data_IF_585444163082
#
_entry.id   IF_585444163082
#
_cell.length_a   1.000
_cell.length_b   1.000
_cell.length_c   1.000
_cell.angle_alpha   90.00
_cell.angle_beta   90.00
_cell.angle_gamma   90.00
#
_symmetry.space_group_name_H-M   'P 1'
#
loop_
_entity.id
_entity.type
_entity.pdbx_description
1 polymer ?
#
# COMPACT_ATOMS: atom_id res chain seq x y z
N UNK A 1 22.64 -16.80 5.42
CA UNK A 1 22.63 -16.84 4.82
C UNK A 1 21.49 -17.89 4.43
N UNK A 2 20.68 -17.98 3.62
CA UNK A 2 19.45 -18.60 3.46
C UNK A 2 19.04 -18.94 1.73
N UNK A 3 19.05 -20.10 1.57
CA UNK A 3 18.25 -20.62 0.07
C UNK A 3 16.81 -20.56 -0.38
N UNK A 4 16.03 -18.98 -0.26
CA UNK A 4 14.51 -18.65 -0.43
C UNK A 4 14.06 -19.38 -1.66
N UNK A 5 15.21 -19.52 -2.85
CA UNK A 5 14.56 -19.27 -4.15
C UNK A 5 15.57 -20.62 -4.94
N UNK A 6 14.99 -21.61 -5.74
CA UNK A 6 15.44 -22.72 -5.80
C UNK A 6 16.39 -22.50 -6.80
N UNK A 7 16.62 -21.19 -7.64
CA UNK A 7 17.34 -20.88 -8.77
C UNK A 7 18.91 -20.70 -8.53
N UNK A 8 19.23 -20.75 -6.84
CA UNK A 8 20.09 -20.01 -6.07
C UNK A 8 21.11 -21.38 -5.48
N UNK A 9 19.92 -22.59 -6.06
CA UNK A 9 20.86 -24.42 -5.49
C UNK A 9 22.45 -23.97 -5.27
N UNK A 10 22.92 -23.99 -6.28
CA UNK A 10 24.52 -23.82 -6.63
C UNK A 10 25.05 -23.16 -6.36
N UNK A 11 24.52 -21.77 -6.22
CA UNK A 11 25.54 -20.97 -5.03
C UNK A 11 26.05 -21.26 -3.34
N UNK A 12 24.89 -22.18 -2.92
CA UNK A 12 25.34 -22.36 -1.63
C UNK A 12 26.70 -23.24 -1.42
N UNK A 13 27.09 -24.18 -2.50
CA UNK A 13 27.88 -24.64 -2.30
C UNK A 13 29.41 -23.87 -1.95
N UNK A 14 29.46 -22.70 -3.13
CA UNK A 14 30.41 -21.84 -2.77
C UNK A 14 30.31 -20.52 -1.69
N UNK A 15 29.02 -20.54 -1.06
CA UNK A 15 29.05 -19.37 0.03
C UNK A 15 29.82 -19.38 1.02
N UNK A 16 30.76 -18.43 1.41
CA UNK A 16 31.37 -18.48 2.85
C UNK A 16 30.04 -17.77 3.88
N UNK A 17 28.92 -18.10 4.28
CA UNK A 17 28.16 -18.03 5.17
C UNK A 17 28.31 -19.03 6.19
N UNK A 18 28.75 -18.56 7.37
CA UNK A 18 28.87 -19.50 8.47
C UNK A 18 27.58 -20.54 9.11
N UNK A 19 26.31 -19.69 8.73
CA UNK A 19 25.13 -20.45 8.39
C UNK A 19 23.93 -20.25 8.02
N UNK A 20 23.61 -21.26 7.14
CA UNK A 20 23.16 -20.84 6.26
C UNK A 20 21.69 -22.09 6.35
N UNK A 21 20.56 -21.25 6.32
CA UNK A 21 18.91 -21.45 6.30
C UNK A 21 18.76 -22.41 4.83
N UNK A 22 18.55 -23.70 4.85
CA UNK A 22 18.14 -24.42 3.88
C UNK A 22 16.84 -25.14 3.58
N UNK A 23 15.72 -25.09 2.50
CA UNK A 23 14.60 -26.06 2.50
C UNK A 23 14.84 -27.60 3.47
N UNK A 24 14.24 -28.24 3.77
CA UNK A 24 14.28 -29.17 4.46
C UNK A 24 14.62 -30.54 3.98
N UNK A 25 14.29 -30.38 2.01
CA UNK A 25 14.32 -31.52 0.95
C UNK A 25 15.80 -31.00 0.57
N UNK A 26 16.50 -29.94 1.15
CA UNK A 26 18.02 -29.63 0.28
C UNK A 26 19.29 -30.67 0.62
N UNK A 27 19.47 -31.00 -0.14
CA UNK A 27 20.33 -32.26 -0.52
C UNK A 27 21.77 -32.48 -0.67
N UNK A 28 22.36 -31.13 -0.45
CA UNK A 28 23.76 -30.88 -0.09
C UNK A 28 24.09 -30.99 1.03
N UNK A 29 25.45 -30.80 1.64
CA UNK A 29 26.52 -31.36 2.92
C UNK A 29 27.10 -29.41 2.67
N UNK A 30 27.05 -29.26 4.46
CA UNK A 30 27.97 -27.68 4.33
C UNK A 30 29.32 -27.87 4.19
N UNK A 31 30.09 -27.16 3.91
CA UNK A 31 31.46 -26.95 4.18
C UNK A 31 31.99 -27.08 5.31
N UNK A 32 32.87 -27.46 5.72
CA UNK A 32 33.77 -27.91 6.62
C UNK A 32 33.60 -26.31 8.32
N UNK A 33 33.39 -25.22 7.43
CA UNK A 33 33.32 -24.22 8.43
C UNK A 33 31.67 -23.54 8.56
N UNK A 34 30.66 -24.42 7.72
CA UNK A 34 29.19 -23.77 7.63
C UNK A 34 28.20 -25.23 8.67
N UNK A 35 27.21 -24.40 8.86
CA UNK A 35 26.15 -25.17 9.41
C UNK A 35 24.81 -25.09 9.02
N UNK A 36 24.32 -26.02 8.51
CA UNK A 36 23.28 -26.16 7.55
C UNK A 36 21.87 -25.83 8.74
N UNK A 37 20.79 -25.12 9.08
CA UNK A 37 19.56 -24.95 9.74
C UNK A 37 18.30 -25.74 8.24
N UNK A 38 17.98 -26.74 8.52
CA UNK A 38 16.99 -27.16 7.50
C UNK A 38 15.88 -26.83 8.32
N UNK A 39 14.99 -25.99 7.48
CA UNK A 39 13.46 -25.53 8.03
C UNK A 39 12.76 -25.24 6.40
N UNK A 40 11.33 -25.24 7.01
CA UNK A 40 10.18 -25.71 6.06
C UNK A 40 10.41 -24.28 5.28
N UNK A 41 10.24 -22.71 5.64
CA UNK A 41 10.36 -21.49 4.77
C UNK A 41 11.21 -20.46 5.09
N UNK A 42 12.80 -21.26 4.56
CA UNK A 42 13.81 -20.48 4.60
C UNK A 42 14.05 -19.01 4.80
N UNK A 43 13.18 -18.31 3.47
CA UNK A 43 13.22 -16.43 3.49
C UNK A 43 12.59 -16.57 4.96
N UNK A 44 11.20 -16.90 5.41
CA UNK A 44 10.48 -16.37 6.69
C UNK A 44 11.17 -17.11 7.88
N UNK A 45 11.85 -18.00 7.75
CA UNK A 45 12.80 -18.06 9.17
C UNK A 45 14.15 -17.40 9.29
N UNK A 46 14.46 -16.78 7.98
CA UNK A 46 15.55 -15.18 8.09
C UNK A 46 14.91 -14.25 8.52
N UNK A 47 13.56 -13.48 8.05
CA UNK A 47 12.49 -12.69 8.76
C UNK A 47 12.25 -12.84 10.09
N UNK A 48 12.01 -13.94 10.72
CA UNK A 48 12.11 -14.07 12.13
C UNK A 48 13.55 -13.87 12.69
N UNK A 49 14.69 -14.47 12.52
CA UNK A 49 16.38 -13.81 12.37
C UNK A 49 16.32 -12.42 12.65
N UNK A 50 16.04 -12.17 11.75
CA UNK A 50 16.02 -10.49 11.15
C UNK A 50 15.34 -9.89 11.99
N UNK A 51 14.21 -10.23 12.78
CA UNK A 51 13.51 -9.76 13.46
C UNK A 51 14.20 -9.26 14.84
N UNK A 52 14.44 -10.60 15.58
CA UNK A 52 15.61 -10.34 16.44
C UNK A 52 16.62 -9.62 16.49
N UNK A 53 17.10 -9.37 15.60
CA UNK A 53 18.22 -8.58 14.76
C UNK A 53 17.90 -6.91 14.93
N UNK A 54 16.76 -7.02 14.89
CA UNK A 54 16.09 -5.63 14.55
C UNK A 54 15.50 -4.82 15.65
N UNK A 55 15.28 -5.54 16.73
CA UNK A 55 14.91 -5.76 18.17
C UNK A 55 16.29 -5.50 19.00
N UNK A 56 17.13 -6.08 18.89
CA UNK A 56 18.30 -5.34 19.28
C UNK A 56 19.12 -3.81 19.07
N UNK A 57 19.05 -3.71 17.56
CA UNK A 57 19.40 -2.39 16.81
C UNK A 57 18.99 -1.43 17.32
N UNK A 58 17.81 -1.32 17.09
CA UNK A 58 16.96 -0.70 17.53
C UNK A 58 15.77 -1.30 18.51
N UNK A 59 15.79 -1.17 19.67
CA UNK A 59 15.49 -1.19 20.81
C UNK A 59 14.15 0.06 21.01
N UNK A 60 13.12 -0.66 21.63
CA UNK A 60 11.97 0.57 21.63
C UNK A 60 12.40 1.32 22.70
N UNK A 61 12.03 2.73 22.35
CA UNK A 61 12.26 4.07 23.06
C UNK A 61 11.64 3.37 24.62
N UNK A 62 11.99 4.02 25.99
CA UNK A 62 11.98 3.83 26.87
C UNK A 62 10.56 4.62 27.41
N UNK A 63 9.39 3.90 28.15
CA UNK A 63 8.34 4.57 28.67
C UNK A 63 8.64 6.23 28.79
N UNK A 64 7.81 7.54 28.35
CA UNK A 64 7.83 9.29 29.09
C UNK A 64 7.67 9.57 27.88
N UNK A 65 7.31 10.81 28.32
CA UNK A 65 6.94 11.75 27.64
C UNK A 65 8.21 12.94 27.60
N UNK A 66 8.88 13.47 26.37
CA UNK A 66 9.98 14.23 26.42
C UNK A 66 9.56 15.47 26.42
N UNK A 67 10.78 16.40 27.02
CA UNK A 67 10.30 17.59 27.90
C UNK A 67 9.85 18.56 26.79
N UNK A 68 10.31 18.32 25.50
CA UNK A 68 9.84 19.46 24.69
C UNK A 68 8.35 19.18 24.08
N UNK A 69 8.07 17.88 24.39
CA UNK A 69 6.47 17.84 23.52
C UNK A 69 5.27 18.76 24.38
N UNK A 70 4.82 19.07 23.19
CA UNK A 70 3.16 19.74 23.54
C UNK A 70 2.23 18.58 23.88
N UNK A 71 1.70 18.43 24.92
CA UNK A 71 0.62 17.82 25.53
C UNK A 71 -0.18 18.55 26.02
N UNK A 72 -1.50 18.44 25.09
CA UNK A 72 -2.69 18.97 25.73
C UNK A 72 -3.44 18.28 27.01
N UNK A 73 -3.68 18.96 27.80
CA UNK A 73 -4.17 18.69 29.31
C UNK A 73 -4.91 17.35 29.67
N UNK A 74 -6.24 17.16 28.19
CA UNK A 74 -7.42 16.58 28.15
C UNK A 74 -6.55 15.58 27.63
N UNK A 75 -5.69 15.02 27.15
CA UNK A 75 -5.22 13.88 26.05
C UNK A 75 -5.08 12.90 27.49
N UNK A 76 -5.66 11.80 26.90
CA UNK A 76 -5.44 10.75 27.81
C UNK A 76 -4.44 9.30 27.26
N UNK A 77 -3.30 9.62 28.00
CA UNK A 77 -2.38 9.05 27.79
C UNK A 77 -2.03 7.55 28.70
N UNK A 78 -1.57 6.79 27.79
CA UNK A 78 -1.01 5.47 28.72
C UNK A 78 0.50 5.57 29.46
N UNK A 79 0.88 5.06 30.46
CA UNK A 79 1.56 5.51 31.50
C UNK A 79 2.50 4.18 30.37
N UNK A 80 2.74 3.33 29.50
CA UNK A 80 3.61 2.60 28.98
C UNK A 80 3.71 3.50 27.54
N UNK A 81 3.53 4.21 27.44
CA UNK A 81 3.99 5.18 25.93
C UNK A 81 5.31 6.18 26.09
N UNK A 82 6.16 5.89 24.73
CA UNK A 82 6.51 6.91 24.50
C UNK A 82 6.36 7.70 23.49
N UNK A 83 6.61 9.03 23.58
CA UNK A 83 6.55 10.25 23.24
C UNK A 83 7.95 11.02 22.69
N UNK A 84 7.97 11.44 21.72
CA UNK A 84 9.75 11.85 21.41
C UNK A 84 9.57 13.92 21.11
N UNK A 85 10.57 14.13 20.86
CA UNK A 85 10.92 15.49 21.48
C UNK A 85 9.79 16.29 20.07
N UNK A 86 9.32 17.02 20.54
CA UNK A 86 8.46 18.37 19.58
C UNK A 86 7.59 17.69 19.08
N UNK A 87 6.94 16.80 19.67
CA UNK A 87 5.71 16.09 18.93
C UNK A 87 4.44 17.14 20.06
N UNK A 88 3.30 17.02 19.08
CA UNK A 88 2.31 17.66 19.73
C UNK A 88 1.09 16.76 19.62
N UNK A 89 0.51 16.46 20.64
CA UNK A 89 -0.59 15.62 20.85
C UNK A 89 -1.89 16.99 21.54
N UNK A 90 -2.98 17.06 20.49
CA UNK A 90 -4.34 17.23 20.61
C UNK A 90 -5.00 16.83 21.70
N UNK A 91 -5.63 18.04 22.00
CA UNK A 91 -7.33 17.87 23.13
C UNK A 91 -8.25 16.86 22.88
N UNK A 92 -8.34 15.65 24.59
CA UNK A 92 -8.86 14.77 24.17
C UNK A 92 -8.49 13.65 23.02
N UNK A 93 -7.35 13.73 22.71
CA UNK A 93 -6.72 12.68 21.74
C UNK A 93 -6.21 11.39 22.95
N UNK A 94 -6.65 9.92 22.33
CA UNK A 94 -6.20 8.53 23.63
C UNK A 94 -5.40 7.99 22.76
N UNK A 95 -4.25 8.04 23.60
CA UNK A 95 -3.27 6.99 23.39
C UNK A 95 -2.60 5.78 24.19
N UNK A 96 -2.74 4.63 23.37
CA UNK A 96 -3.29 3.29 24.23
C UNK A 96 -1.82 2.94 24.52
N UNK A 97 -1.88 1.69 25.24
CA UNK A 97 -0.58 1.53 25.95
C UNK A 97 0.60 1.04 24.80
N UNK A 98 1.83 0.78 25.40
CA UNK A 98 2.69 0.48 24.54
C UNK A 98 3.17 1.18 22.67
N UNK A 99 2.38 2.51 22.57
CA UNK A 99 2.55 3.42 21.39
C UNK A 99 3.70 3.87 21.63
N UNK A 100 4.53 3.75 20.51
CA UNK A 100 5.88 5.12 20.02
C UNK A 100 5.14 6.19 19.27
N UNK A 101 5.65 7.01 19.53
CA UNK A 101 5.34 8.50 19.19
C UNK A 101 6.79 8.62 18.77
N UNK A 102 7.20 8.93 17.81
CA UNK A 102 8.57 9.11 17.27
C UNK A 102 8.63 10.99 17.63
N UNK A 103 9.81 11.77 17.26
CA UNK A 103 9.77 12.94 17.42
C UNK A 103 9.14 13.84 15.88
N UNK A 104 8.41 15.53 16.42
CA UNK A 104 7.92 15.84 15.26
C UNK A 104 6.56 15.59 14.74
N UNK A 105 6.09 14.72 15.57
CA UNK A 105 4.44 13.95 15.40
C UNK A 105 3.50 15.20 15.80
N UNK A 106 2.17 15.03 15.13
CA UNK A 106 1.20 15.91 15.11
C UNK A 106 0.25 15.01 15.52
N UNK A 107 -0.77 14.18 16.73
CA UNK A 107 -1.70 13.64 17.10
C UNK A 107 -2.65 14.73 17.61
N UNK A 108 -3.76 14.94 15.97
CA UNK A 108 -4.96 15.66 16.50
C UNK A 108 -5.73 15.67 17.28
N UNK A 109 -6.88 16.56 17.52
CA UNK A 109 -8.14 16.80 18.51
C UNK A 109 -8.74 15.12 18.18
N UNK A 110 -8.92 15.06 19.46
CA UNK A 110 -9.64 13.75 19.47
C UNK A 110 -9.52 12.41 18.98
N UNK A 111 -8.36 12.16 18.34
CA UNK A 111 -7.95 11.26 17.27
C UNK A 111 -7.32 10.60 18.76
N UNK A 112 -7.49 9.10 18.09
CA UNK A 112 -7.14 7.47 18.31
C UNK A 112 -5.98 6.69 18.18
N UNK A 113 -5.02 6.64 19.06
CA UNK A 113 -3.86 5.52 18.79
C UNK A 113 -3.69 4.76 19.34
N UNK A 114 -4.18 3.19 18.96
CA UNK A 114 -4.60 1.72 19.75
C UNK A 114 -2.96 1.72 20.05
N UNK A 115 -3.10 0.65 20.77
CA UNK A 115 -2.01 -0.06 21.13
C UNK A 115 -0.80 -0.40 20.31
N UNK A 116 0.50 -0.56 20.91
CA UNK A 116 1.47 -1.13 20.41
C UNK A 116 1.85 -0.67 18.86
N UNK A 117 1.05 0.65 18.63
CA UNK A 117 1.28 1.34 17.55
C UNK A 117 2.62 1.88 17.24
N UNK A 118 3.31 1.79 16.55
CA UNK A 118 4.44 2.67 16.03
C UNK A 118 4.54 3.92 15.11
N UNK A 119 4.37 5.24 15.33
CA UNK A 119 4.31 6.53 14.54
C UNK A 119 5.86 7.35 14.76
N UNK A 120 6.25 7.06 13.15
CA UNK A 120 7.68 7.64 13.06
C UNK A 120 7.49 9.14 13.00
N UNK A 121 8.79 9.75 12.72
CA UNK A 121 9.37 11.01 12.80
C UNK A 121 7.97 11.65 11.80
N UNK A 122 8.25 12.99 12.08
CA UNK A 122 6.68 13.77 11.61
C UNK A 122 5.53 12.78 10.28
N UNK A 123 4.97 11.90 11.13
CA UNK A 123 3.43 11.79 10.62
C UNK A 123 2.80 12.69 11.45
N UNK A 124 1.27 12.72 10.80
CA UNK A 124 0.52 13.64 11.27
C UNK A 124 -0.96 12.49 10.67
N UNK A 125 -1.21 12.41 12.15
CA UNK A 125 -2.65 12.25 12.22
C UNK A 125 -3.70 13.15 12.87
N UNK A 126 -4.46 13.62 12.12
CA UNK A 126 -4.92 14.51 11.67
C UNK A 126 -6.70 14.38 12.82
N UNK A 127 -7.03 15.32 13.31
CA UNK A 127 -8.17 15.21 14.16
C UNK A 127 -9.39 14.33 14.13
N UNK A 128 -9.69 13.99 14.82
CA UNK A 128 -10.72 12.32 15.00
C UNK A 128 -10.67 11.27 13.81
N UNK A 129 -9.42 11.29 13.42
CA UNK A 129 -9.13 9.63 13.11
C UNK A 129 -8.73 9.39 13.96
N UNK A 130 -8.69 7.82 13.67
CA UNK A 130 -8.14 6.77 14.74
C UNK A 130 -7.41 5.56 13.83
N UNK A 131 -6.35 5.21 14.68
CA UNK A 131 -5.53 4.34 14.30
C UNK A 131 -5.59 2.98 15.35
N UNK A 132 -5.86 2.07 14.54
CA UNK A 132 -5.83 0.19 14.93
C UNK A 132 -4.54 0.53 16.09
N UNK A 133 -4.62 -1.04 16.60
CA UNK A 133 -3.47 -1.25 17.33
C UNK A 133 -2.39 -2.40 16.07
N UNK A 134 -1.16 -1.75 17.10
CA UNK A 134 0.20 -2.70 15.72
C UNK A 134 -0.13 -1.86 14.93
N UNK A 135 -0.18 -1.20 14.34
CA UNK A 135 0.39 -0.72 13.35
C UNK A 135 1.75 0.19 13.12
N UNK A 136 2.35 0.57 11.85
CA UNK A 136 3.29 1.29 11.70
C UNK A 136 3.58 2.10 10.55
N UNK A 137 3.31 3.40 11.27
CA UNK A 137 3.16 4.63 10.34
C UNK A 137 4.99 5.19 9.94
N UNK A 138 5.05 4.98 8.68
CA UNK A 138 6.28 5.80 8.75
C UNK A 138 6.57 6.95 7.99
N UNK A 139 7.74 7.70 8.72
CA UNK A 139 8.06 9.36 8.18
C UNK A 139 7.04 10.02 7.47
N UNK A 140 6.80 11.22 7.56
CA UNK A 140 5.99 12.20 6.56
C UNK A 140 4.62 11.60 6.08
N UNK A 141 4.53 10.32 6.65
CA UNK A 141 2.62 9.68 6.85
C UNK A 141 1.78 10.68 7.08
N UNK A 142 0.72 11.12 6.28
CA UNK A 142 -0.29 11.99 6.68
C UNK A 142 -1.88 11.31 6.56
N UNK A 143 -2.62 11.02 7.86
CA UNK A 143 -3.54 10.58 8.03
C UNK A 143 -4.64 11.54 8.30
N UNK A 144 -5.64 11.89 7.64
CA UNK A 144 -7.02 12.59 7.42
C UNK A 144 -6.66 14.11 6.72
N UNK A 145 -5.90 14.25 5.95
CA UNK A 145 -5.66 15.41 5.12
C UNK A 145 -7.53 15.68 4.56
N UNK A 146 -7.61 16.92 4.25
CA UNK A 146 -8.80 17.14 3.22
C UNK A 146 -8.41 16.48 2.36
N UNK A 147 -9.55 15.93 1.82
CA UNK A 147 -9.50 15.20 0.18
C UNK A 147 -10.25 16.39 -0.68
N UNK A 148 -9.85 16.23 -2.08
CA UNK A 148 -9.86 17.24 -3.23
C UNK A 148 -11.45 17.12 -3.39
N UNK A 149 -12.15 17.94 -2.64
CA UNK A 149 -13.64 18.14 -2.67
C UNK A 149 -13.28 19.32 -3.48
N UNK A 150 -13.72 19.42 -4.51
CA UNK A 150 -13.94 20.66 -5.39
C UNK A 150 -15.31 21.01 -6.47
N UNK A 151 -15.93 21.88 -6.53
CA UNK A 151 -16.94 22.50 -7.07
C UNK A 151 -17.43 23.00 -8.01
N UNK A 152 -17.30 23.09 -9.49
CA UNK A 152 -17.48 24.17 -10.27
C UNK A 152 -18.94 24.57 -10.60
N UNK A 153 -19.41 25.77 -10.01
CA UNK A 153 -19.85 26.44 -9.64
C UNK A 153 -20.10 27.91 -10.53
N UNK A 154 -20.85 28.00 -11.82
CA UNK A 154 -20.52 29.07 -12.61
C UNK A 154 -19.05 29.33 -13.70
N UNK A 155 -18.51 30.13 -13.49
CA UNK A 155 -17.23 30.08 -13.59
C UNK A 155 -16.16 30.25 -12.48
N UNK A 156 -16.60 29.81 -11.08
CA UNK A 156 -16.00 29.59 -10.18
C UNK A 156 -15.46 28.41 -9.44
N UNK A 157 -14.45 27.91 -8.69
CA UNK A 157 -14.05 26.43 -7.77
C UNK A 157 -14.38 26.86 -6.76
N UNK A 158 -15.28 26.17 -6.05
CA UNK A 158 -15.98 26.27 -4.74
C UNK A 158 -15.31 25.39 -3.95
N UNK A 159 -14.58 25.09 -2.95
CA UNK A 159 -14.02 24.40 -1.70
C UNK A 159 -15.26 23.39 -1.07
N UNK A 160 -15.42 22.30 -0.86
CA UNK A 160 -16.23 21.49 -0.71
C UNK A 160 -15.43 21.19 0.73
N UNK A 161 -15.86 21.20 1.82
CA UNK A 161 -15.63 21.09 3.26
C UNK A 161 -15.70 19.18 3.54
N UNK A 162 -14.75 18.82 3.76
CA UNK A 162 -14.16 17.17 4.22
C UNK A 162 -14.81 17.15 6.03
N UNK A 163 -15.98 16.41 6.56
CA UNK A 163 -16.07 16.46 7.35
C UNK A 163 -16.09 15.21 8.17
N UNK A 164 -15.80 13.91 7.54
CA UNK A 164 -15.31 12.42 7.84
C UNK A 164 -13.84 12.54 8.62
N UNK A 165 -13.98 11.40 8.99
CA UNK A 165 -12.24 10.62 9.25
C UNK A 165 -11.52 10.04 8.75
N UNK A 166 -10.74 9.28 8.93
CA UNK A 166 -9.88 8.05 8.84
C UNK A 166 -9.83 7.19 9.47
N UNK A 167 -10.40 5.75 9.62
CA UNK A 167 -10.09 4.55 10.13
C UNK A 167 -8.80 3.72 9.42
N UNK A 168 -7.88 3.53 10.21
CA UNK A 168 -6.96 2.22 9.92
C UNK A 168 -7.26 1.26 10.95
N UNK A 169 -7.48 0.12 10.42
CA UNK A 169 -7.75 -1.01 11.51
C UNK A 169 -6.71 -1.51 12.26
N UNK A 170 -6.46 -2.58 12.92
CA UNK A 170 -5.18 -3.03 13.07
C UNK A 170 -4.39 -3.67 12.20
N UNK A 171 -2.58 -3.85 13.04
CA UNK A 171 -1.68 -4.39 12.09
C UNK A 171 -1.62 -3.92 10.55
N UNK A 172 -2.23 -2.19 10.22
CA UNK A 172 -1.69 -1.62 8.95
C UNK A 172 -0.55 -1.18 9.37
N UNK A 173 0.25 -1.07 8.10
CA UNK A 173 1.52 -0.51 7.84
C UNK A 173 1.42 0.62 6.72
N UNK A 174 1.74 1.56 6.45
CA UNK A 174 1.40 2.72 5.89
C UNK A 174 2.97 3.48 5.45
N UNK A 175 3.44 3.57 4.24
CA UNK A 175 5.00 3.61 3.87
C UNK A 175 4.60 5.25 3.79
N UNK A 176 6.45 5.37 3.98
CA UNK A 176 6.59 6.83 4.25
C UNK A 176 5.94 7.83 2.50
N UNK A 177 5.71 8.82 3.54
CA UNK A 177 5.53 10.16 2.64
C UNK A 177 3.94 9.59 1.63
N UNK A 178 2.86 8.47 2.80
CA UNK A 178 1.85 8.01 1.91
C UNK A 178 0.49 8.91 2.94
N UNK A 179 -0.10 8.97 1.55
CA UNK A 179 -1.56 10.39 2.36
C UNK A 179 -2.78 9.97 2.27
N UNK A 180 -3.36 9.76 3.06
CA UNK A 180 -4.77 9.09 3.60
C UNK A 180 -6.13 10.57 3.59
N UNK A 181 -6.76 10.55 2.56
CA UNK A 181 -7.74 11.51 3.28
C UNK A 181 -8.56 11.17 3.64
N UNK A 182 -8.95 12.05 4.46
CA UNK A 182 -10.57 12.38 5.28
C UNK A 182 -11.26 12.07 4.41
N UNK A 183 -12.61 11.37 4.72
CA UNK A 183 -14.19 11.20 3.76
C UNK A 183 -14.47 12.70 4.21
N UNK A 184 -15.34 12.81 2.57
CA UNK A 184 -16.44 14.14 2.71
C UNK A 184 -17.24 13.43 3.81
N UNK A 185 -18.04 12.46 4.11
CA UNK A 185 -19.13 11.91 5.02
C UNK A 185 -18.55 11.03 5.91
N UNK A 186 -18.48 10.61 7.21
CA UNK A 186 -18.34 9.21 7.37
C UNK A 186 -16.75 9.10 7.34
N UNK A 187 -16.53 8.27 7.05
CA UNK A 187 -14.90 7.89 7.08
C UNK A 187 -14.48 7.23 5.87
N UNK A 188 -12.92 6.63 5.39
CA UNK A 188 -12.43 6.36 4.49
C UNK A 188 -11.89 5.50 5.38
N UNK A 189 -12.08 4.17 5.37
CA UNK A 189 -11.71 3.08 5.82
C UNK A 189 -10.48 1.72 5.27
N UNK A 190 -9.55 1.33 5.96
CA UNK A 190 -8.17 0.55 5.89
C UNK A 190 -8.27 -0.39 6.61
N UNK A 191 -8.61 -1.68 5.79
CA UNK A 191 -8.56 -2.86 6.38
C UNK A 191 -7.74 -3.61 7.42
N UNK A 192 -8.06 -4.61 7.94
CA UNK A 192 -7.02 -5.24 9.09
C UNK A 192 -5.52 -5.92 8.46
N UNK A 193 -4.49 -5.73 8.54
CA UNK A 193 -3.54 -6.23 8.21
C UNK A 193 -3.08 -5.61 6.61
N UNK A 194 -3.80 -4.58 5.93
CA UNK A 194 -3.18 -4.62 4.37
C UNK A 194 -1.87 -3.42 4.76
N UNK A 195 -1.17 -3.91 3.94
CA UNK A 195 -0.25 -2.66 4.12
C UNK A 195 0.20 -2.16 2.48
N UNK A 196 0.79 -1.20 2.83
CA UNK A 196 0.10 0.29 1.88
C UNK A 196 1.82 0.43 2.23
N UNK A 197 2.50 1.02 0.75
CA UNK A 197 4.21 1.11 0.66
C UNK A 197 4.21 2.36 0.40
N UNK A 198 5.29 3.07 0.09
CA UNK A 198 5.39 4.68 0.07
C UNK A 198 4.60 5.39 -1.36
N UNK A 199 4.60 6.70 -0.98
CA UNK A 199 3.78 7.81 -1.69
C UNK A 199 2.83 7.37 -2.55
N UNK A 200 2.08 6.16 -1.97
CA UNK A 200 0.51 6.16 -2.25
C UNK A 200 -0.45 7.21 -2.04
N UNK A 201 -1.64 7.22 -2.96
CA UNK A 201 -2.50 8.38 -2.78
C UNK A 201 -3.82 7.93 -2.25
N UNK A 202 -4.42 7.37 -1.17
CA UNK A 202 -6.06 7.12 -0.84
C UNK A 202 -7.02 8.50 -0.40
N UNK A 203 -7.27 8.76 -1.88
CA UNK A 203 -8.56 9.57 -1.69
C UNK A 203 -9.72 9.59 -0.78
N UNK A 204 -10.39 10.49 -0.67
CA UNK A 204 -11.39 10.37 0.48
C UNK A 204 -13.17 9.61 -0.01
N UNK A 205 -12.70 9.01 0.95
CA UNK A 205 -14.30 7.81 0.86
C UNK A 205 -13.69 6.65 0.66
N UNK A 206 -12.42 6.42 -0.03
CA UNK A 206 -12.08 4.82 0.03
C UNK A 206 -12.21 4.24 1.65
N UNK A 207 -12.50 3.09 0.59
CA UNK A 207 -12.50 1.46 0.99
C UNK A 207 -11.71 0.24 1.01
N UNK A 208 -10.75 0.42 1.96
CA UNK A 208 -9.62 -1.29 1.44
C UNK A 208 -10.00 -2.14 2.42
N UNK A 209 -10.45 -3.61 1.93
CA UNK A 209 -10.38 -4.66 2.75
C UNK A 209 -9.30 -5.22 3.65
N UNK A 210 -9.10 -6.24 3.51
CA UNK A 210 -8.01 -6.60 5.04
C UNK A 210 -6.77 -7.51 3.83
N UNK A 211 -5.73 -7.31 4.63
CA UNK A 211 -4.30 -8.34 3.88
C UNK A 211 -4.11 -7.93 2.48
N UNK A 212 -4.52 -6.29 2.11
CA UNK A 212 -3.96 -6.13 0.95
C UNK A 212 -2.69 -5.64 0.31
N UNK A 213 -2.09 -5.65 -0.43
CA UNK A 213 -0.71 -5.36 -0.63
C UNK A 213 -0.82 -4.16 -2.18
N UNK A 214 -0.58 -2.76 -1.38
CA UNK A 214 -0.54 -1.37 -2.10
C UNK A 214 0.82 -1.29 -1.90
N UNK A 215 1.71 -1.49 -3.26
CA UNK A 215 2.72 -0.85 -3.72
C UNK A 215 3.24 0.25 -3.82
N UNK A 216 4.36 1.15 -4.16
CA UNK A 216 4.11 2.17 -4.14
C UNK A 216 3.93 3.94 -5.06
N UNK A 217 3.73 4.61 -5.20
CA UNK A 217 3.08 5.35 -5.82
C UNK A 217 1.73 5.11 -6.37
N UNK A 218 0.96 4.07 -6.13
CA UNK A 218 0.06 3.72 -6.61
C UNK A 218 -0.99 4.88 -5.91
N UNK A 219 -2.17 5.53 -6.82
CA UNK A 219 -3.13 6.34 -6.80
C UNK A 219 -4.86 5.88 -6.77
N UNK A 220 -5.50 5.74 -5.92
CA UNK A 220 -6.84 5.52 -5.90
C UNK A 220 -7.44 6.60 -5.61
N UNK A 221 -8.85 6.58 -6.47
CA UNK A 221 -9.46 7.92 -6.72
C UNK A 221 -10.92 7.83 -5.64
N UNK A 222 -11.67 8.81 -4.97
CA UNK A 222 -12.68 8.77 -4.02
C UNK A 222 -13.44 7.84 -4.41
N UNK A 223 -14.06 7.52 -3.22
CA UNK A 223 -15.27 6.74 -2.88
C UNK A 223 -15.17 5.35 -3.73
N UNK A 224 -13.81 5.22 -4.05
CA UNK A 224 -13.54 3.53 -4.47
C UNK A 224 -13.54 2.60 -3.41
N UNK A 225 -13.75 1.28 -3.75
CA UNK A 225 -13.98 -0.30 -2.80
C UNK A 225 -12.91 -0.71 -3.44
N UNK A 226 -12.18 -1.96 -2.33
CA UNK A 226 -11.58 -2.91 -2.87
C UNK A 226 -11.51 -3.85 -1.81
N UNK A 227 -12.22 -4.66 -2.07
CA UNK A 227 -12.09 -6.14 -1.44
C UNK A 227 -11.15 -6.65 -0.72
N UNK A 228 -10.98 -8.08 0.09
CA UNK A 228 -9.91 -8.67 0.85
C UNK A 228 -9.18 -9.06 -0.37
N UNK A 229 -7.69 -9.36 0.38
CA UNK A 229 -6.45 -9.55 -0.63
C UNK A 229 -6.25 -9.01 -1.55
N UNK A 230 -6.70 -8.51 -2.20
CA UNK A 230 -6.10 -7.34 -3.59
C UNK A 230 -4.59 -6.74 -3.38
N UNK A 231 -4.38 -7.12 -4.49
CA UNK A 231 -3.10 -6.78 -4.95
C UNK A 231 -2.71 -5.57 -6.30
N UNK A 232 -2.26 -4.73 -5.61
CA UNK A 232 -2.00 -3.15 -6.86
C UNK A 232 -0.63 -2.83 -6.57
N UNK A 233 -0.31 -3.68 -7.89
CA UNK A 233 1.51 -3.12 -8.43
C UNK A 233 1.77 -1.62 -8.27
N UNK A 234 3.48 -1.60 -8.49
CA UNK A 234 3.66 0.31 -8.73
C UNK A 234 3.14 0.97 -10.15
N UNK A 235 2.83 2.01 -8.97
CA UNK A 235 1.67 3.14 -9.89
C UNK A 235 0.87 2.50 -10.73
N UNK A 236 0.09 1.69 -10.24
CA UNK A 236 -1.31 1.45 -10.70
C UNK A 236 -2.53 2.46 -10.10
N UNK A 237 -3.26 3.01 -11.05
CA UNK A 237 -4.33 4.11 -10.91
C UNK A 237 -5.79 3.11 -10.72
N UNK A 238 -6.84 3.74 -9.91
CA UNK A 238 -7.78 3.42 -9.73
C UNK A 238 -8.13 4.77 -9.57
N UNK A 239 -9.55 4.70 -10.72
CA UNK A 239 -10.22 5.82 -10.99
C UNK A 239 -11.52 5.60 -9.41
N UNK A 240 -12.57 6.56 -9.93
CA UNK A 240 -13.33 6.71 -8.36
C UNK A 240 -14.52 6.26 -8.66
N UNK A 241 -15.18 6.00 -7.92
CA UNK A 241 -16.53 5.44 -7.82
C UNK A 241 -16.31 3.64 -8.11
N UNK A 242 -15.27 3.32 -8.13
CA UNK A 242 -15.27 1.71 -8.52
C UNK A 242 -15.11 0.75 -7.70
N UNK A 243 -15.66 -0.42 -7.92
CA UNK A 243 -15.79 -1.70 -7.05
C UNK A 243 -14.75 -2.34 -7.60
N UNK A 244 -13.57 -3.28 -6.90
CA UNK A 244 -12.71 -3.79 -6.93
C UNK A 244 -12.93 -5.20 -5.87
N UNK A 245 -13.70 -6.04 -6.20
CA UNK A 245 -13.77 -7.53 -5.54
C UNK A 245 -12.35 -8.21 -4.94
N UNK A 246 -12.83 -9.07 -4.13
CA UNK A 246 -11.72 -9.90 -3.33
C UNK A 246 -10.37 -10.28 -4.74
N UNK A 247 -9.51 -10.54 -3.71
CA UNK A 247 -8.07 -11.10 -4.68
C UNK A 247 -7.55 -10.52 -5.88
N UNK A 248 -8.13 -9.35 -6.24
CA UNK A 248 -7.97 -8.49 -7.66
C UNK A 248 -6.92 -7.93 -7.79
N UNK A 249 -5.69 -8.45 -8.43
CA UNK A 249 -4.41 -8.32 -8.97
C UNK A 249 -4.63 -7.50 -10.47
N UNK A 250 -3.59 -6.14 -10.04
CA UNK A 250 -3.70 -4.90 -10.66
C UNK A 250 -2.08 -5.01 -11.38
N UNK A 251 -1.36 -5.48 -12.00
CA UNK A 251 -0.31 -5.07 -12.52
C UNK A 251 0.63 -3.79 -12.70
N UNK A 252 2.12 -3.93 -12.30
CA UNK A 252 2.21 -2.61 -12.32
C UNK A 252 1.63 -1.59 -12.94
N UNK A 253 1.59 -0.32 -13.43
CA UNK A 253 1.30 0.60 -14.18
C UNK A 253 -0.07 0.63 -14.66
N UNK A 254 -0.96 -0.31 -14.27
CA UNK A 254 -2.20 -1.08 -14.54
C UNK A 254 -3.15 0.38 -13.95
N UNK A 255 -3.96 1.10 -15.42
CA UNK A 255 -5.01 1.95 -14.96
C UNK A 255 -6.52 1.67 -15.25
N UNK A 256 -7.61 1.80 -14.40
CA UNK A 256 -8.63 1.06 -13.76
C UNK A 256 -9.37 1.85 -14.46
N UNK A 257 -10.70 1.63 -14.93
CA UNK A 257 -11.52 2.62 -15.10
C UNK A 257 -13.22 1.96 -15.17
N UNK A 258 -13.47 0.85 -14.54
CA UNK A 258 -14.45 0.02 -14.55
C UNK A 258 -14.61 -0.85 -13.18
N UNK A 259 -15.32 -1.49 -13.02
CA UNK A 259 -15.40 -2.47 -11.75
C UNK A 259 -14.78 -3.48 -12.61
N UNK A 260 -14.23 -4.03 -11.23
CA UNK A 260 -13.54 -5.19 -11.38
C UNK A 260 -14.36 -6.64 -10.70
N UNK A 261 -14.89 -7.73 -11.09
CA UNK A 261 -15.15 -9.03 -10.35
C UNK A 261 -13.62 -9.26 -9.42
N UNK A 262 -14.27 -10.27 -8.66
CA UNK A 262 -13.28 -10.93 -7.47
C UNK A 262 -12.79 -11.63 -8.41
N UNK A 263 -10.79 -12.39 -8.00
CA UNK A 263 -10.39 -13.06 -8.61
C UNK A 263 -9.50 -12.42 -9.96
N UNK A 264 -10.07 -11.34 -10.50
CA UNK A 264 -9.33 -10.06 -11.62
C UNK A 264 -8.33 -10.41 -11.65
N UNK A 265 -7.49 -10.29 -13.10
CA UNK A 265 -6.46 -10.18 -13.02
C UNK A 265 -5.62 -9.40 -14.16
N UNK A 266 -5.64 -8.03 -13.95
CA UNK A 266 -5.18 -7.52 -15.28
C UNK A 266 -3.56 -6.97 -14.86
N UNK A 267 -2.93 -6.66 -16.22
CA UNK A 267 -1.52 -6.32 -16.53
C UNK A 267 -1.61 -4.83 -16.65
N UNK A 268 -0.81 -3.94 -16.21
CA UNK A 268 -0.78 -2.95 -17.23
C UNK A 268 0.82 -2.80 -18.28
N UNK A 269 1.21 -1.68 -18.44
CA UNK A 269 2.83 -1.53 -19.07
C UNK A 269 3.58 -2.24 -19.19
N UNK A 270 4.10 -3.18 -20.04
CA UNK A 270 5.23 -3.72 -19.92
C UNK A 270 6.48 -2.94 -20.74
N UNK A 271 7.84 -3.00 -20.14
CA UNK A 271 8.50 -2.25 -21.53
C UNK A 271 8.82 -3.07 -22.66
N UNK A 272 8.78 -2.16 -23.61
CA UNK A 272 9.14 -2.84 -24.87
C UNK A 272 10.11 -2.32 -25.75
N UNK A 273 10.87 -2.60 -27.04
CA UNK A 273 11.72 -1.81 -27.52
C UNK A 273 10.82 -0.67 -28.13
N UNK A 274 11.84 0.89 -28.00
CA UNK A 274 10.91 1.68 -28.91
C UNK A 274 10.68 1.77 -30.56
N UNK A 275 11.33 1.48 -31.31
CA UNK A 275 10.80 1.19 -32.76
C UNK A 275 9.84 0.29 -32.54
N UNK A 276 9.64 -0.70 -31.80
CA UNK A 276 8.10 -1.63 -31.46
C UNK A 276 7.09 -0.71 -31.06
N UNK A 277 7.21 -0.09 -30.15
CA UNK A 277 6.12 1.34 -29.56
C UNK A 277 5.49 1.87 -30.78
N UNK A 278 6.96 2.63 -30.78
CA UNK A 278 6.54 3.52 -32.08
C UNK A 278 5.54 3.07 -33.42
N UNK A 279 5.68 1.88 -33.50
CA UNK A 279 4.96 1.26 -34.87
C UNK A 279 3.47 0.64 -34.10
N UNK A 280 3.68 0.28 -32.76
CA UNK A 280 2.32 -0.15 -32.31
C UNK A 280 1.82 1.04 -32.29
N UNK A 281 1.84 2.32 -31.72
CA UNK A 281 1.07 3.30 -31.75
C UNK A 281 0.37 3.80 -32.99
N UNK A 282 1.32 4.10 -34.05
CA UNK A 282 0.74 4.57 -35.37
C UNK A 282 0.02 3.36 -35.95
N UNK A 283 0.33 2.18 -35.70
CA UNK A 283 -1.29 1.06 -36.31
C UNK A 283 -2.37 1.04 -34.90
N UNK A 284 -2.67 1.23 -34.24
CA UNK A 284 -3.38 1.64 -33.13
C UNK A 284 -4.25 3.12 -33.73
N UNK A 285 -3.75 4.08 -34.27
CA UNK A 285 -4.31 4.75 -34.54
C UNK A 285 -5.23 4.70 -36.07
N UNK A 286 -4.92 3.65 -36.41
CA UNK A 286 -5.23 2.68 -37.87
C UNK A 286 -6.49 1.67 -37.88
N UNK A 287 -6.57 1.31 -36.80
CA UNK A 287 -7.31 0.32 -36.03
C UNK A 287 -8.91 0.45 -36.88
N UNK A 288 -9.41 1.55 -36.95
CA UNK A 288 -10.69 2.17 -37.33
C UNK A 288 -10.79 1.66 -38.74
N UNK A 289 -9.68 2.11 -39.96
CA UNK A 289 -9.51 2.07 -41.07
C UNK A 289 -9.45 0.68 -41.23
N UNK A 290 -8.50 -0.42 -40.90
CA UNK A 290 -8.24 -1.20 -40.70
C UNK A 290 -9.78 -2.09 -40.84
N UNK A 291 -10.58 -1.90 -39.99
CA UNK A 291 -11.80 -2.22 -39.68
C UNK A 291 -12.74 -2.37 -41.18
N UNK A 292 -12.91 -0.81 -41.53
CA UNK A 292 -13.76 -0.44 -42.68
C UNK A 292 -13.31 -0.90 -43.47
N UNK A 293 -12.03 -1.52 -43.77
CA UNK A 293 -11.55 -2.32 -45.14
C UNK A 293 -12.11 -3.24 -44.92
N UNK A 294 -11.62 -4.28 -43.86
CA UNK A 294 -11.89 -5.96 -43.51
C UNK A 294 -13.70 -5.93 -43.74
N UNK A 295 -14.68 -4.85 -43.56
CA UNK A 295 -16.07 -4.43 -43.55
C UNK A 295 -16.07 -4.65 -45.43
N UNK A 296 -15.87 -3.46 -45.84
CA UNK A 296 -15.66 -3.56 -47.68
C UNK A 296 -14.93 -4.83 -47.79
N UNK A 297 -14.38 -5.91 -48.14
CA UNK A 297 -13.54 -7.00 -48.56
C UNK A 297 -14.29 -7.92 -47.88
N UNK A 298 -15.27 -7.77 -46.89
CA UNK A 298 -16.85 -9.11 -46.66
C UNK A 298 -17.95 -8.78 -47.35
N UNK A 299 -18.01 -7.50 -47.79
CA UNK A 299 -19.05 -7.06 -48.46
C UNK A 299 -18.88 -7.46 -50.06
N UNK A 300 -17.53 -7.40 -50.30
CA UNK A 300 -17.74 -8.18 -51.65
C UNK A 300 -17.18 -9.53 -52.33
N UNK A 301 -17.00 -9.82 -51.26
CA UNK A 301 -16.85 -11.62 -51.10
C UNK A 301 -18.13 -11.95 -51.27
N UNK A 302 -19.63 -11.62 -50.28
CA UNK A 302 -20.63 -11.88 -49.96
C UNK A 302 -21.30 -11.76 -51.75
N UNK A 303 -20.94 -10.76 -52.16
CA UNK A 303 -21.41 -10.43 -53.16
C UNK A 303 -20.94 -11.46 -54.39
N UNK A 304 -19.55 -11.77 -54.52
CA UNK A 304 -19.17 -12.71 -55.38
C UNK A 304 -19.73 -13.85 -55.31
N UNK A 305 -19.64 -14.63 -54.02
CA UNK A 305 -20.54 -16.10 -53.61
C UNK A 305 -21.85 -15.70 -54.04
N UNK A 306 -22.71 -14.81 -53.92
CA UNK A 306 -24.13 -14.82 -54.07
C UNK A 306 -24.46 -14.87 -55.63
N UNK A 307 -23.59 -13.98 -56.59
CA UNK A 307 -23.67 -14.67 -57.74
C UNK A 307 -23.04 -16.30 -58.46
N UNK A 308 -22.51 -16.84 -57.89
CA UNK A 308 -22.34 -18.10 -58.03
C UNK A 308 -22.82 -19.13 -57.62
N UNK A 309 -24.33 -19.36 -56.69
CA UNK A 309 -25.24 -19.50 -56.42
C UNK A 309 -26.27 -19.62 -56.70
#
# INVERSE_FOLDING_TARGET
SFLGNAKYTAEVAHSKAGVILVPRDYVGKPAQNQVFLRVEKPSFALALVCAAIEAQLWPKPKPGIHPTAVVDATAQIDHSVSIGPLSVIGAGAVIGPRVVIESHCIIGTHSVVSEGSWIKSRVTVADYCVVGARCRLQSGVVIGSDGFGYEPIEKEIHRIPQIGNVVLEDDVDVGANTTIDRARFSQTVIGRGTKIDNLVQIAHNVRIGRQCLITAQVGIAGSTTLGDYCVLGGQAGVAGHLHLGDRVHLGAQAGLFEDVPKDGFYNGTPAVPIGLERRLVVLSRKLPDLFKKVDSLAASLDAVTRSKS
#
